data_IF_270930445637
#
_entry.id   IF_270930445637
#
_cell.length_a   1.000
_cell.length_b   1.000
_cell.length_c   1.000
_cell.angle_alpha   90.00
_cell.angle_beta   90.00
_cell.angle_gamma   90.00
#
_symmetry.space_group_name_H-M   'P 1'
#
loop_
_entity.id
_entity.type
_entity.pdbx_description
1 polymer ?
#
# COMPACT_ATOMS: atom_id res chain seq x y z
N UNK A 1 2.90 -16.07 5.29
CA UNK A 1 2.06 -15.13 5.86
C UNK A 1 2.16 -16.36 7.66
N UNK A 2 2.26 -15.52 8.51
CA UNK A 2 2.27 -15.88 9.86
C UNK A 2 0.90 -15.84 10.59
N UNK A 3 1.01 -17.04 11.14
CA UNK A 3 -0.56 -17.15 12.15
C UNK A 3 -0.80 -16.31 13.08
N UNK A 4 0.45 -16.90 13.91
CA UNK A 4 0.91 -16.99 15.36
C UNK A 4 1.65 -15.97 16.02
N UNK A 5 2.24 -14.77 15.36
CA UNK A 5 3.16 -13.73 15.76
C UNK A 5 1.99 -12.24 16.04
N UNK A 6 2.29 -11.90 17.41
CA UNK A 6 1.76 -10.12 17.07
C UNK A 6 2.30 -9.16 16.07
N UNK A 7 1.74 -8.44 15.59
CA UNK A 7 2.51 -7.69 14.35
C UNK A 7 3.25 -7.04 13.97
N UNK A 8 4.56 -6.99 14.82
CA UNK A 8 5.77 -6.35 15.42
C UNK A 8 6.58 -7.32 15.00
N UNK A 9 6.96 -8.80 14.60
CA UNK A 9 8.03 -9.47 14.78
C UNK A 9 7.71 -10.37 12.61
N UNK A 10 7.94 -9.37 12.09
CA UNK A 10 8.34 -10.10 10.68
C UNK A 10 9.12 -9.56 9.67
N UNK A 11 10.44 -9.00 11.15
CA UNK A 11 11.82 -8.64 10.67
C UNK A 11 12.51 -9.67 10.66
N UNK A 12 11.92 -10.65 11.52
CA UNK A 12 12.84 -12.31 11.35
C UNK A 12 11.68 -13.09 11.01
N UNK A 13 11.97 -14.58 10.68
CA UNK A 13 11.77 -15.50 10.40
C UNK A 13 11.17 -15.89 8.72
N UNK A 14 10.45 -16.77 8.77
CA UNK A 14 10.20 -17.05 7.28
C UNK A 14 9.19 -16.06 6.11
N UNK A 15 8.36 -15.14 7.07
CA UNK A 15 6.85 -14.63 6.55
C UNK A 15 7.08 -13.24 6.37
N UNK A 16 6.54 -13.04 5.25
CA UNK A 16 6.37 -11.43 4.84
C UNK A 16 5.60 -10.88 5.76
N UNK A 17 4.42 -11.18 5.68
CA UNK A 17 3.42 -10.30 6.35
C UNK A 17 2.37 -11.36 7.48
N UNK A 18 1.91 -10.78 8.36
CA UNK A 18 1.47 -11.38 9.51
C UNK A 18 -0.40 -11.59 8.97
N UNK A 19 -1.43 -12.39 9.44
CA UNK A 19 -3.12 -12.45 9.43
C UNK A 19 -3.07 -10.77 10.14
N UNK A 20 -2.62 -10.51 10.97
CA UNK A 20 -3.24 -9.05 11.48
C UNK A 20 -2.80 -7.60 10.95
N UNK A 21 -1.78 -8.25 9.70
CA UNK A 21 -1.08 -7.13 8.93
C UNK A 21 -2.07 -7.72 7.64
N UNK A 22 -2.68 -8.33 7.38
CA UNK A 22 -3.34 -8.68 6.18
C UNK A 22 -5.06 -7.85 6.64
N UNK A 23 -5.83 -8.15 7.57
CA UNK A 23 -6.58 -7.40 8.61
C UNK A 23 -6.75 -6.05 8.35
N UNK A 24 -5.52 -5.56 8.73
CA UNK A 24 -5.17 -4.23 8.60
C UNK A 24 -5.70 -3.59 7.09
N UNK A 25 -4.89 -4.72 6.27
CA UNK A 25 -4.72 -4.15 4.80
C UNK A 25 -6.09 -3.89 4.40
N UNK A 26 -7.05 -5.07 4.74
CA UNK A 26 -8.15 -5.33 4.49
C UNK A 26 -9.49 -3.98 4.51
N UNK A 27 -9.14 -3.72 5.70
CA UNK A 27 -9.50 -2.45 6.71
C UNK A 27 -9.19 -0.80 5.94
N UNK A 28 -8.37 -1.02 5.54
CA UNK A 28 -7.37 0.14 4.78
C UNK A 28 -7.72 0.08 3.26
N UNK A 29 -8.34 -0.83 2.90
CA UNK A 29 -8.63 -1.31 0.83
C UNK A 29 -9.97 -0.76 1.07
N UNK A 30 -11.07 -1.41 1.99
CA UNK A 30 -12.27 -0.91 2.17
C UNK A 30 -12.73 0.30 2.33
N UNK A 31 -12.01 1.11 3.21
CA UNK A 31 -12.16 1.97 3.61
C UNK A 31 -13.01 2.30 4.93
N UNK A 32 -13.49 1.31 5.32
CA UNK A 32 -14.58 1.03 6.37
C UNK A 32 -14.12 0.88 7.74
N UNK A 33 -14.39 2.06 8.62
CA UNK A 33 -14.28 1.95 9.67
C UNK A 33 -15.30 1.15 11.01
N UNK A 34 -14.64 0.30 11.70
CA UNK A 34 -15.55 -0.27 12.41
C UNK A 34 -16.47 0.72 13.20
N UNK A 35 -17.95 -0.14 12.81
CA UNK A 35 -18.97 0.53 13.85
C UNK A 35 -18.77 0.02 15.20
N UNK A 36 -19.23 1.02 16.01
CA UNK A 36 -19.48 0.46 17.45
C UNK A 36 -20.72 0.56 17.64
N UNK A 37 -21.33 0.77 17.27
CA UNK A 37 -23.15 0.87 17.33
C UNK A 37 -23.85 0.29 16.37
N UNK A 38 -24.27 -0.75 15.67
CA UNK A 38 -25.10 -0.80 14.49
C UNK A 38 -26.62 -0.03 14.72
N UNK A 39 -26.81 0.41 15.86
CA UNK A 39 -28.24 0.82 15.39
C UNK A 39 -27.77 2.80 15.16
N UNK A 40 -26.69 2.58 14.79
CA UNK A 40 -26.41 4.45 13.68
C UNK A 40 -26.50 4.21 12.26
N UNK A 41 -27.73 4.08 12.55
CA UNK A 41 -28.09 3.58 10.38
C UNK A 41 -27.16 4.65 9.83
N UNK A 42 -27.46 6.17 10.22
CA UNK A 42 -26.19 6.45 9.14
C UNK A 42 -24.48 5.88 8.88
N UNK A 43 -24.14 5.83 9.73
CA UNK A 43 -22.70 4.95 9.47
C UNK A 43 -22.61 3.76 9.14
N UNK A 44 -23.82 2.69 9.26
CA UNK A 44 -24.62 2.00 8.22
C UNK A 44 -24.99 1.97 6.84
N UNK A 45 -25.09 3.40 6.75
CA UNK A 45 -25.68 3.69 5.24
C UNK A 45 -23.84 3.80 4.38
N UNK A 46 -23.41 4.62 5.29
CA UNK A 46 -22.12 5.25 4.98
C UNK A 46 -21.36 4.29 4.84
N UNK A 47 -21.19 2.69 5.39
CA UNK A 47 -20.07 1.46 5.45
C UNK A 47 -20.63 1.03 4.00
N UNK A 48 -21.85 1.08 3.61
CA UNK A 48 -22.71 -0.24 2.76
C UNK A 48 -22.60 0.68 1.16
N UNK A 49 -22.61 2.19 1.69
CA UNK A 49 -21.69 3.08 0.20
C UNK A 49 -20.34 2.90 0.04
N UNK A 50 -19.40 2.84 0.92
CA UNK A 50 -18.36 2.80 0.72
C UNK A 50 -17.70 1.29 -0.07
N UNK A 51 -18.52 0.36 0.82
CA UNK A 51 -18.07 -1.28 0.08
C UNK A 51 -18.55 -0.87 -1.52
N UNK A 52 -19.55 -0.60 -1.60
CA UNK A 52 -19.96 -0.56 -3.31
C UNK A 52 -19.39 -0.09 -3.89
N UNK A 53 -19.23 1.34 -3.22
CA UNK A 53 -17.93 2.13 -4.30
C UNK A 53 -16.51 1.46 -4.73
N UNK A 54 -16.16 0.62 -3.61
CA UNK A 54 -14.75 0.35 -3.08
C UNK A 54 -14.44 -1.48 -3.94
N UNK A 55 -15.66 -2.04 -4.21
CA UNK A 55 -16.15 -3.35 -4.79
C UNK A 55 -16.59 -3.08 -6.13
N UNK A 56 -17.51 -2.50 -6.67
CA UNK A 56 -17.99 -2.22 -7.61
C UNK A 56 -19.37 -2.54 -7.77
N UNK A 57 -19.56 -3.25 -6.83
CA UNK A 57 -21.03 -4.21 -6.27
C UNK A 57 -22.25 -3.19 -5.68
N UNK A 58 -23.38 -3.76 -6.06
CA UNK A 58 -25.07 -3.20 -5.30
C UNK A 58 -25.08 -4.05 -3.93
N UNK A 59 -25.41 -3.40 -2.90
CA UNK A 59 -26.14 -4.24 -1.60
C UNK A 59 -27.18 -3.74 -1.69
N UNK A 60 -28.18 -4.10 -2.31
CA UNK A 60 -29.66 -3.72 -2.59
C UNK A 60 -30.52 -4.20 -1.32
N UNK A 61 -30.56 -5.55 -0.94
CA UNK A 61 -31.02 -5.69 0.18
C UNK A 61 -30.23 -5.65 1.14
N UNK A 62 -29.38 -5.48 1.60
CA UNK A 62 -28.85 -5.03 2.86
C UNK A 62 -29.32 -3.44 3.03
N UNK A 63 -29.08 -2.73 2.05
CA UNK A 63 -29.96 -1.14 2.16
C UNK A 63 -31.67 -1.40 2.52
N UNK A 64 -32.10 -2.16 1.66
CA UNK A 64 -33.79 -2.26 1.93
C UNK A 64 -33.33 -2.51 3.71
N UNK A 65 -33.11 -3.29 4.13
CA UNK A 65 -33.27 -4.21 5.72
C UNK A 65 -32.32 -2.58 6.27
N UNK A 66 -31.58 -2.08 5.45
CA UNK A 66 -31.44 -0.83 6.82
C UNK A 66 -32.32 0.10 6.80
N UNK A 67 -32.96 0.57 5.40
CA UNK A 67 -34.04 1.84 5.84
C UNK A 67 -35.26 1.34 6.50
N UNK A 68 -35.46 -0.25 6.52
CA UNK A 68 -36.62 -0.98 7.36
C UNK A 68 -36.47 -1.10 8.74
N UNK A 69 -35.25 -1.21 9.33
CA UNK A 69 -34.51 -0.78 10.15
C UNK A 69 -34.92 0.39 11.04
N UNK A 70 -34.58 1.34 10.09
CA UNK A 70 -34.66 2.67 10.37
C UNK A 70 -35.98 3.49 10.56
N UNK A 71 -36.88 2.63 9.73
CA UNK A 71 -38.40 3.37 9.53
C UNK A 71 -39.64 2.56 10.77
N UNK A 72 -38.95 1.76 10.89
CA UNK A 72 -39.80 0.73 12.18
C UNK A 72 -39.36 -0.25 13.45
N UNK A 73 -38.50 -0.89 13.15
CA UNK A 73 -37.99 -1.65 14.19
C UNK A 73 -37.14 -1.43 15.34
N UNK A 74 -36.44 -0.48 14.80
CA UNK A 74 -35.26 0.06 15.43
C UNK A 74 -34.61 -0.85 16.57
N UNK A 75 -34.16 -1.78 15.66
CA UNK A 75 -32.82 -2.64 16.28
C UNK A 75 -31.69 -2.97 15.68
N UNK A 76 -30.32 -3.47 15.88
CA UNK A 76 -29.01 -3.12 15.47
C UNK A 76 -29.34 -3.70 13.85
N UNK A 77 -28.50 -3.44 13.10
CA UNK A 77 -28.26 -3.78 11.71
C UNK A 77 -27.51 -5.16 11.85
N UNK A 78 -27.51 -5.95 11.20
CA UNK A 78 -26.59 -6.90 10.93
C UNK A 78 -26.42 -7.62 9.36
N UNK A 79 -25.14 -7.76 8.27
CA UNK A 79 -24.88 -8.45 7.35
C UNK A 79 -25.72 -9.55 7.37
N UNK A 80 -26.14 -10.38 6.82
CA UNK A 80 -26.78 -11.31 6.78
C UNK A 80 -25.63 -12.38 5.95
N UNK A 81 -25.15 -13.77 5.63
CA UNK A 81 -24.17 -14.56 5.37
C UNK A 81 -24.15 -14.43 3.71
N UNK A 82 -25.23 -14.21 3.42
CA UNK A 82 -25.41 -13.94 1.82
C UNK A 82 -25.03 -12.32 1.55
N UNK A 83 -24.84 -11.33 2.29
CA UNK A 83 -24.20 -10.50 2.14
C UNK A 83 -22.97 -9.97 2.26
N UNK A 84 -21.79 -11.25 3.22
CA UNK A 84 -20.82 -11.29 3.62
C UNK A 84 -19.82 -12.13 2.44
N UNK A 85 -20.64 -13.23 1.76
CA UNK A 85 -20.47 -13.82 0.60
C UNK A 85 -20.52 -12.82 -0.54
N UNK A 86 -21.19 -11.94 -0.87
CA UNK A 86 -20.89 -11.16 -1.79
C UNK A 86 -19.82 -10.12 -1.32
N UNK A 87 -19.62 -9.37 -0.52
CA UNK A 87 -18.66 -9.26 0.01
C UNK A 87 -17.44 -9.90 -0.37
N UNK A 88 -17.04 -10.86 0.71
CA UNK A 88 -15.75 -11.59 0.19
C UNK A 88 -15.58 -11.56 -1.29
N UNK A 89 -16.29 -12.30 -2.19
CA UNK A 89 -16.35 -12.95 -3.17
C UNK A 89 -15.79 -11.57 -4.29
N UNK A 90 -16.53 -10.06 -4.29
CA UNK A 90 -16.21 -9.12 -4.39
C UNK A 90 -15.18 -8.92 -4.68
N UNK A 91 -14.55 -8.67 -3.19
CA UNK A 91 -12.95 -8.50 -2.52
C UNK A 91 -12.08 -9.15 -3.36
N UNK A 92 -12.72 -10.57 -3.20
CA UNK A 92 -11.65 -11.49 -3.55
C UNK A 92 -11.24 -11.13 -5.40
N UNK A 93 -12.16 -10.79 -6.21
CA UNK A 93 -12.37 -10.27 -7.32
C UNK A 93 -11.44 -8.84 -7.22
N UNK A 94 -11.57 -8.15 -7.35
CA UNK A 94 -11.06 -6.78 -7.43
C UNK A 94 -9.55 -6.33 -6.80
N UNK A 95 -9.76 -6.81 -5.30
CA UNK A 95 -7.84 -6.51 -4.11
C UNK A 95 -7.32 -8.02 -4.45
N UNK A 96 -7.86 -9.18 -4.97
CA UNK A 96 -7.40 -10.02 -4.04
C UNK A 96 -5.74 -10.14 -5.46
N UNK A 97 -5.60 -10.06 -6.32
CA UNK A 97 -4.55 -9.73 -7.31
C UNK A 97 -4.09 -8.64 -7.26
N UNK A 98 -4.48 -7.45 -6.85
CA UNK A 98 -3.36 -6.44 -6.65
C UNK A 98 -2.23 -6.60 -5.42
N UNK A 99 -3.18 -6.84 -4.20
CA UNK A 99 -2.67 -7.52 -2.85
C UNK A 99 -1.31 -8.84 -3.12
N UNK A 100 -1.77 -9.49 -3.99
CA UNK A 100 -0.89 -10.57 -3.76
C UNK A 100 0.54 -10.14 -4.80
N UNK A 101 0.13 -9.38 -5.82
CA UNK A 101 0.77 -8.68 -6.42
C UNK A 101 2.20 -7.30 -6.10
N UNK A 102 1.86 -6.77 -4.62
CA UNK A 102 2.64 -5.94 -3.98
C UNK A 102 3.44 -7.04 -2.85
N UNK A 103 2.88 -7.89 -2.33
CA UNK A 103 3.71 -8.77 -1.42
C UNK A 103 4.24 -10.32 -2.63
N UNK A 104 4.42 -10.13 -3.41
CA UNK A 104 5.02 -11.20 -3.90
C UNK A 104 5.99 -10.93 -5.18
N UNK A 105 5.70 -10.00 -5.35
CA UNK A 105 6.76 -8.68 -6.94
C UNK A 105 7.53 -7.54 -6.46
N UNK A 106 7.28 -7.33 -4.99
CA UNK A 106 8.00 -6.06 -4.79
C UNK A 106 9.38 -6.91 -4.42
N UNK A 107 10.50 -6.12 -4.96
CA UNK A 107 11.56 -6.92 -5.40
C UNK A 107 12.03 -8.23 -3.80
N UNK A 108 12.28 -6.83 -2.44
CA UNK A 108 12.86 -7.40 -1.22
C UNK A 108 11.86 -9.12 -1.23
N UNK A 109 10.78 -8.87 -1.33
CA UNK A 109 9.60 -10.27 -1.06
C UNK A 109 9.99 -11.24 -2.06
N UNK A 110 9.88 -11.03 -3.31
CA UNK A 110 10.39 -11.77 -4.87
C UNK A 110 11.63 -12.90 -4.28
N UNK A 111 12.65 -11.89 -3.40
CA UNK A 111 13.56 -12.39 -3.04
C UNK A 111 13.60 -13.26 -1.94
N UNK A 112 13.22 -13.13 -0.98
CA UNK A 112 12.91 -13.84 -0.07
C UNK A 112 12.02 -15.10 -0.41
N UNK A 113 10.80 -14.92 -1.05
CA UNK A 113 10.34 -15.70 -2.10
C UNK A 113 11.16 -17.05 -2.71
N UNK A 114 11.79 -16.45 -3.07
CA UNK A 114 12.92 -17.47 -4.11
C UNK A 114 13.61 -18.02 -3.11
N UNK A 115 14.43 -17.11 -2.45
CA UNK A 115 15.17 -17.52 -1.80
C UNK A 115 14.54 -18.87 -0.74
N UNK A 116 13.68 -18.95 0.10
CA UNK A 116 12.47 -19.80 0.66
C UNK A 116 12.22 -21.32 -0.11
N UNK A 117 12.29 -21.14 -1.45
CA UNK A 117 12.37 -21.86 -2.47
C UNK A 117 13.26 -22.83 -2.88
N UNK A 118 14.53 -22.25 -2.79
CA UNK A 118 15.90 -22.32 -3.67
C UNK A 118 16.07 -23.54 -2.05
N UNK A 119 16.07 -23.10 -0.80
CA UNK A 119 16.53 -23.89 0.53
C UNK A 119 15.52 -24.55 1.10
N UNK A 120 14.48 -24.89 0.36
CA UNK A 120 13.40 -25.92 0.45
C UNK A 120 12.46 -25.65 1.91
N UNK A 121 12.78 -24.44 2.43
CA UNK A 121 12.23 -24.14 3.57
C UNK A 121 10.40 -23.49 3.48
N UNK A 122 10.00 -24.28 2.66
CA UNK A 122 8.47 -23.95 2.27
C UNK A 122 7.84 -25.56 2.65
N UNK A 123 8.95 -26.48 2.91
CA UNK A 123 8.00 -27.73 3.79
C UNK A 123 7.62 -27.57 5.14
N UNK A 124 6.26 -28.64 5.09
CA UNK A 124 5.91 -28.70 6.56
C UNK A 124 6.82 -28.65 7.88
N UNK A 125 8.34 -29.55 7.69
CA UNK A 125 9.34 -29.49 8.52
C UNK A 125 9.47 -28.23 8.97
N UNK A 126 9.90 -27.34 7.91
CA UNK A 126 10.32 -26.28 8.05
C UNK A 126 9.48 -25.49 8.59
N UNK A 127 8.04 -24.80 8.25
CA UNK A 127 7.40 -25.01 9.06
C UNK A 127 7.07 -24.75 10.90
N UNK A 128 6.82 -26.02 10.83
CA UNK A 128 6.59 -26.82 11.90
C UNK A 128 7.54 -26.07 12.85
N UNK A 129 9.02 -26.27 12.42
CA UNK A 129 10.09 -25.81 13.42
C UNK A 129 10.16 -24.72 13.78
N UNK A 130 10.14 -23.75 12.82
CA UNK A 130 9.69 -22.43 13.22
C UNK A 130 8.13 -21.90 14.11
N UNK A 131 7.33 -22.83 14.24
CA UNK A 131 6.40 -22.48 14.49
C UNK A 131 6.62 -22.84 16.22
N UNK A 132 7.33 -24.20 16.73
CA UNK A 132 7.41 -24.36 17.85
C UNK A 132 8.84 -24.28 18.15
N UNK A 133 9.47 -23.52 17.74
CA UNK A 133 11.00 -22.77 17.89
C UNK A 133 10.57 -21.58 18.44
N UNK A 134 9.45 -20.63 17.85
CA UNK A 134 9.07 -19.60 18.53
C UNK A 134 8.12 -19.93 19.93
N UNK A 135 7.09 -21.12 19.90
CA UNK A 135 7.01 -21.16 21.32
C UNK A 135 7.65 -21.77 22.21
N UNK A 136 9.17 -22.22 21.51
CA UNK A 136 10.43 -22.45 23.05
C UNK A 136 10.59 -21.45 23.31
N UNK A 137 10.75 -20.71 22.70
CA UNK A 137 11.09 -19.13 23.30
C UNK A 137 10.43 -18.59 24.23
N UNK A 138 9.13 -18.50 24.22
CA UNK A 138 8.34 -18.22 25.19
C UNK A 138 7.78 -19.12 26.13
N UNK A 139 8.80 -19.86 26.45
CA UNK A 139 8.29 -21.39 27.83
C UNK A 139 9.78 -21.03 28.39
N UNK A 140 9.38 -20.34 29.32
CA UNK A 140 10.83 -20.06 30.35
C UNK A 140 11.14 -21.01 31.34
N UNK A 141 10.12 -22.38 31.14
CA UNK A 141 10.71 -23.18 32.17
C UNK A 141 10.51 -24.83 31.65
N UNK A 142 11.26 -24.92 30.48
CA UNK A 142 11.06 -26.10 29.81
C UNK A 142 9.79 -26.98 29.55
N UNK A 143 8.76 -26.49 29.53
CA UNK A 143 7.64 -26.97 29.54
C UNK A 143 7.25 -28.12 28.62
N UNK A 144 5.86 -28.05 28.31
CA UNK A 144 5.04 -28.65 27.44
C UNK A 144 5.93 -27.93 25.57
N UNK A 145 5.81 -26.50 25.56
CA UNK A 145 6.40 -25.88 24.18
C UNK A 145 7.88 -26.91 23.77
N UNK A 146 8.77 -26.77 25.30
CA UNK A 146 10.00 -27.28 24.84
C UNK A 146 10.38 -29.12 24.94
N UNK A 147 9.33 -29.70 25.08
CA UNK A 147 9.10 -30.98 25.12
C UNK A 147 8.81 -31.42 23.62
N UNK A 148 7.64 -30.94 23.14
CA UNK A 148 7.23 -30.89 21.71
C UNK A 148 8.15 -30.49 20.93
N UNK A 149 9.01 -29.24 20.78
CA UNK A 149 10.17 -29.26 20.24
C UNK A 149 11.04 -30.64 20.05
N UNK A 150 11.45 -30.65 20.91
CA UNK A 150 12.34 -31.99 21.09
C UNK A 150 12.57 -33.22 20.59
N UNK A 151 10.46 -33.21 20.63
CA UNK A 151 9.69 -35.22 19.88
C UNK A 151 10.02 -34.71 18.62
N UNK A 152 9.78 -33.21 18.29
CA UNK A 152 9.86 -32.81 16.95
C UNK A 152 11.27 -33.12 16.12
N UNK A 153 12.30 -32.35 16.73
CA UNK A 153 13.38 -32.60 16.39
C UNK A 153 14.46 -34.25 16.20
N UNK A 154 13.85 -35.12 17.32
CA UNK A 154 14.01 -36.50 17.64
C UNK A 154 13.41 -37.33 16.02
N UNK A 155 12.13 -36.76 15.58
CA UNK A 155 11.70 -37.42 14.65
C UNK A 155 11.83 -36.88 13.34
N UNK A 156 12.29 -35.97 13.09
CA UNK A 156 12.90 -35.61 11.64
C UNK A 156 14.40 -35.45 11.88
N UNK A 157 15.02 -35.67 13.05
CA UNK A 157 16.57 -36.50 12.59
C UNK A 157 16.41 -37.85 12.47
N UNK A 158 15.49 -38.63 13.06
CA UNK A 158 15.51 -39.96 13.07
C UNK A 158 14.81 -40.46 11.71
N UNK A 159 13.88 -40.11 10.95
CA UNK A 159 13.64 -40.39 9.92
C UNK A 159 14.80 -40.93 8.74
N UNK A 160 14.28 -41.96 8.08
CA UNK A 160 14.66 -43.05 6.88
C UNK A 160 15.23 -41.95 5.94
N UNK A 161 14.51 -41.45 5.55
CA UNK A 161 14.57 -40.84 4.32
C UNK A 161 14.66 -39.12 3.95
N UNK A 162 15.35 -39.00 3.93
CA UNK A 162 15.81 -37.27 4.00
C UNK A 162 16.01 -36.76 5.64
N UNK A 163 16.68 -37.12 6.66
CA UNK A 163 16.86 -36.48 7.95
C UNK A 163 17.18 -35.34 8.02
N UNK A 164 17.08 -34.51 9.11
CA UNK A 164 17.09 -33.04 9.04
C UNK A 164 17.70 -32.71 10.27
N UNK A 165 18.85 -32.02 10.65
CA UNK A 165 19.13 -31.55 11.98
C UNK A 165 18.73 -30.19 11.82
N UNK A 166 18.65 -30.24 13.20
CA UNK A 166 18.31 -28.76 14.03
C UNK A 166 19.23 -27.80 13.56
N UNK A 167 20.86 -28.11 13.45
CA UNK A 167 21.68 -27.18 12.47
C UNK A 167 21.46 -26.78 11.06
N UNK A 168 20.54 -27.78 10.44
CA UNK A 168 20.13 -27.29 9.02
C UNK A 168 18.93 -26.18 8.90
N UNK A 169 18.46 -26.59 9.55
CA UNK A 169 17.01 -25.56 9.89
C UNK A 169 17.76 -24.31 10.84
N UNK A 170 18.50 -24.37 11.72
CA UNK A 170 18.87 -22.76 11.73
C UNK A 170 20.09 -21.92 10.61
N UNK A 171 20.94 -23.20 9.83
CA UNK A 171 21.72 -22.17 8.72
C UNK A 171 20.53 -21.87 7.42
N UNK A 172 19.24 -22.17 7.52
CA UNK A 172 18.40 -21.66 6.46
C UNK A 172 17.40 -20.62 7.48
N UNK A 173 17.25 -20.51 8.69
CA UNK A 173 16.46 -19.36 9.34
C UNK A 173 17.77 -18.16 9.20
N UNK A 174 19.14 -18.62 9.47
CA UNK A 174 19.73 -17.59 9.55
C UNK A 174 20.06 -16.88 8.13
N UNK A 175 20.25 -17.67 6.98
CA UNK A 175 20.01 -17.33 5.78
C UNK A 175 18.87 -16.75 5.61
N UNK A 176 17.88 -16.51 6.27
CA UNK A 176 16.54 -15.59 5.75
C UNK A 176 16.40 -14.54 6.95
N UNK A 177 16.78 -14.59 7.59
CA UNK A 177 17.37 -13.25 8.87
C UNK A 177 17.98 -12.31 8.10
N UNK A 178 19.21 -12.82 7.48
CA UNK A 178 20.69 -12.26 6.94
C UNK A 178 19.77 -11.69 5.87
N UNK A 179 18.64 -11.74 5.26
CA UNK A 179 18.42 -10.75 3.71
C UNK A 179 17.22 -9.68 4.50
N UNK A 180 16.90 -9.75 5.73
CA UNK A 180 15.80 -9.05 6.54
C UNK A 180 16.36 -8.13 7.42
N UNK A 181 17.51 -8.46 7.77
CA UNK A 181 18.32 -7.65 8.58
C UNK A 181 18.63 -6.06 8.15
N UNK A 182 18.41 -5.00 9.08
CA UNK A 182 18.21 -3.88 7.95
C UNK A 182 17.04 -3.39 6.95
N UNK A 183 16.60 -4.02 6.65
CA UNK A 183 15.91 -4.29 5.44
C UNK A 183 14.35 -3.20 5.82
N UNK A 184 14.40 -2.15 5.34
CA UNK A 184 12.87 -1.71 5.68
C UNK A 184 11.79 -2.30 5.02
N UNK A 185 11.62 -3.04 4.22
CA UNK A 185 10.78 -4.05 3.40
C UNK A 185 10.07 -4.72 4.86
N UNK A 186 11.05 -5.08 5.36
CA UNK A 186 10.18 -6.01 6.31
C UNK A 186 10.23 -5.13 7.96
N UNK A 187 10.14 -3.83 7.60
CA UNK A 187 9.61 -3.18 9.26
C UNK A 187 8.00 -3.34 9.05
N UNK A 188 7.24 -2.96 10.04
CA UNK A 188 5.72 -2.91 9.91
C UNK A 188 5.22 -1.49 9.26
N UNK A 189 6.26 -0.68 10.33
CA UNK A 189 5.87 0.81 9.52
C UNK A 189 5.99 1.33 8.50
N UNK A 190 7.07 0.60 7.56
CA UNK A 190 7.47 0.92 6.08
C UNK A 190 6.57 0.11 5.14
N UNK A 191 6.18 -1.42 5.47
CA UNK A 191 5.10 -2.68 5.15
C UNK A 191 3.50 -1.23 5.13
N UNK A 192 2.94 -0.94 6.18
CA UNK A 192 2.17 -0.14 6.00
C UNK A 192 2.34 1.40 5.42
N UNK A 193 3.25 1.66 5.12
CA UNK A 193 3.38 3.41 4.27
C UNK A 193 3.51 2.33 2.73
N UNK A 194 4.14 1.68 2.36
CA UNK A 194 3.98 0.96 1.06
C UNK A 194 2.55 0.55 0.23
N UNK A 195 1.57 -0.30 1.44
CA UNK A 195 0.99 -0.66 1.20
C UNK A 195 -0.73 0.68 0.91
N UNK A 196 -0.16 1.73 2.04
CA UNK A 196 -0.77 2.76 2.03
C UNK A 196 -0.98 4.10 0.57
N UNK A 197 0.41 3.66 0.31
CA UNK A 197 1.29 4.57 -0.86
C UNK A 197 0.29 4.29 -2.34
N UNK A 198 0.43 2.57 -2.26
CA UNK A 198 -0.16 2.11 -3.26
C UNK A 198 -1.86 2.40 -3.40
N UNK A 199 -2.55 2.67 -2.05
CA UNK A 199 -3.92 2.87 -2.32
C UNK A 199 -4.13 4.26 -2.49
N UNK A 200 -3.02 5.42 -2.52
CA UNK A 200 -3.22 6.71 -3.35
C UNK A 200 -2.78 6.26 -5.02
N UNK A 201 -1.54 5.46 -4.59
CA UNK A 201 -1.64 5.51 -6.15
C UNK A 201 -3.25 5.18 -7.15
N UNK A 202 -3.93 3.82 -6.54
CA UNK A 202 -4.52 3.22 -7.40
C UNK A 202 -5.68 3.95 -7.51
N UNK A 203 -5.81 5.26 -6.94
CA UNK A 203 -7.05 6.40 -7.46
C UNK A 203 -6.70 7.28 -8.39
N UNK A 204 -5.47 6.82 -8.91
CA UNK A 204 -5.36 7.43 -10.25
C UNK A 204 -5.84 6.37 -11.57
N UNK A 205 -7.31 7.36 -12.03
CA UNK A 205 -7.48 6.24 -12.88
C UNK A 205 -7.06 5.92 -14.42
N UNK A 206 -7.54 5.11 -15.15
CA UNK A 206 -6.46 5.17 -16.66
C UNK A 206 -6.83 6.38 -17.45
N UNK A 207 -8.12 7.16 -17.68
CA UNK A 207 -7.82 8.08 -18.13
C UNK A 207 -7.00 9.09 -17.76
N UNK A 208 -6.91 9.31 -16.36
CA UNK A 208 -6.28 10.39 -15.86
C UNK A 208 -4.24 10.07 -16.31
N UNK A 209 -4.22 8.70 -16.56
CA UNK A 209 -3.02 8.19 -16.21
C UNK A 209 -2.60 8.28 -17.90
N UNK A 210 -3.57 8.22 -19.06
CA UNK A 210 -3.78 8.42 -20.43
C UNK A 210 -3.77 9.85 -20.86
N UNK A 211 -3.95 10.56 -19.92
CA UNK A 211 -3.54 11.88 -20.52
C UNK A 211 -2.76 12.80 -20.64
N UNK A 212 -1.40 11.87 -19.70
CA UNK A 212 -0.22 12.21 -19.58
C UNK A 212 0.94 12.10 -20.81
N UNK A 213 0.02 11.19 -21.80
CA UNK A 213 0.68 10.85 -22.99
C UNK A 213 0.39 11.92 -24.12
N UNK A 214 -0.36 12.10 -23.47
CA UNK A 214 -1.50 13.39 -25.01
C UNK A 214 -1.00 14.59 -24.64
N UNK A 215 0.11 14.90 -24.49
CA UNK A 215 0.50 16.66 -24.18
C UNK A 215 0.85 17.15 -25.73
N UNK A 216 1.36 16.37 -26.54
CA UNK A 216 1.37 16.61 -28.22
C UNK A 216 -0.17 17.35 -28.56
N UNK A 217 0.27 18.47 -28.48
CA UNK A 217 -1.05 19.72 -29.06
C UNK A 217 -2.05 18.85 -30.23
N UNK A 218 -2.70 18.30 -29.39
CA UNK A 218 -4.02 18.32 -30.48
C UNK A 218 -5.28 19.04 -30.05
N UNK A 219 -5.59 20.00 -30.83
CA UNK A 219 -6.50 21.12 -30.67
C UNK A 219 -7.81 20.52 -30.78
N UNK A 220 -8.23 19.74 -29.74
CA UNK A 220 -9.76 19.32 -29.50
C UNK A 220 -10.88 20.37 -29.65
N UNK A 221 -11.47 20.45 -31.02
CA UNK A 221 -12.78 21.56 -30.64
C UNK A 221 -13.21 21.78 -29.39
N UNK A 222 -13.47 23.21 -28.93
CA UNK A 222 -14.05 23.85 -28.06
C UNK A 222 -15.43 23.17 -27.80
N UNK A 223 -15.96 21.95 -26.98
CA UNK A 223 -17.44 21.74 -26.83
C UNK A 223 -17.40 22.48 -24.77
N UNK A 224 -17.81 23.50 -25.49
CA UNK A 224 -18.76 24.17 -24.16
C UNK A 224 -19.22 24.23 -22.79
N UNK A 225 -18.54 24.91 -22.19
CA UNK A 225 -19.13 24.84 -20.64
C UNK A 225 -20.55 23.83 -20.30
N UNK A 226 -20.19 22.71 -19.72
CA UNK A 226 -21.03 22.09 -18.70
C UNK A 226 -21.31 22.57 -17.07
N UNK A 227 -21.81 23.50 -16.80
CA UNK A 227 -22.66 24.02 -15.88
C UNK A 227 -23.03 23.07 -14.56
N UNK A 228 -22.50 23.07 -13.70
CA UNK A 228 -22.78 21.94 -12.61
C UNK A 228 -24.53 21.58 -12.72
N UNK A 229 -25.33 20.75 -12.73
CA UNK A 229 -26.42 20.91 -12.07
C UNK A 229 -26.67 20.84 -10.99
N UNK A 230 -27.56 21.69 -10.23
CA UNK A 230 -28.23 21.83 -9.24
C UNK A 230 -29.33 20.63 -8.81
N UNK A 231 -29.60 20.12 -7.58
CA UNK A 231 -30.84 20.06 -6.96
C UNK A 231 -31.96 20.23 -8.23
N UNK A 232 -32.70 19.37 -8.36
CA UNK A 232 -34.19 18.94 -8.50
C UNK A 232 -34.88 17.54 -8.89
N UNK A 233 -34.94 16.73 -8.53
CA UNK A 233 -35.94 15.34 -8.59
C UNK A 233 -37.36 15.61 -8.99
N UNK A 234 -37.59 15.40 -10.51
CA UNK A 234 -39.12 14.77 -10.47
C UNK A 234 -39.02 13.86 -11.74
N UNK A 235 -39.93 13.14 -11.80
CA UNK A 235 -40.09 11.61 -12.60
C UNK A 235 -40.70 11.68 -13.85
N UNK A 236 -39.93 11.65 -14.81
CA UNK A 236 -40.95 11.54 -16.00
C UNK A 236 -40.81 10.24 -16.95
N UNK A 237 -42.12 9.39 -17.10
CA UNK A 237 -42.05 7.86 -17.86
C UNK A 237 -41.94 8.24 -19.20
N UNK A 238 -41.50 7.01 -19.69
CA UNK A 238 -41.99 7.05 -21.26
C UNK A 238 -40.80 7.27 -22.38
N UNK A 239 -39.77 6.66 -22.77
CA UNK A 239 -39.98 5.99 -24.35
C UNK A 239 -39.06 4.36 -24.70
N UNK A 240 -40.13 3.58 -25.08
CA UNK A 240 -39.16 2.56 -25.35
C UNK A 240 -38.49 2.12 -26.30
N UNK A 241 -37.75 1.13 -26.58
CA UNK A 241 -37.18 0.72 -28.25
C UNK A 241 -35.91 1.60 -28.79
N UNK A 242 -35.01 0.99 -28.39
CA UNK A 242 -33.42 0.61 -29.54
C UNK A 242 -32.77 -0.65 -28.68
N UNK A 243 -33.55 -1.73 -29.02
CA UNK A 243 -32.59 -3.06 -28.87
C UNK A 243 -31.56 -3.21 -29.70
N UNK A 244 -30.69 -3.79 -29.79
CA UNK A 244 -29.62 -4.65 -30.66
C UNK A 244 -28.51 -3.48 -31.08
N UNK A 245 -27.64 -4.17 -29.23
CA UNK A 245 -25.93 -4.44 -29.62
C UNK A 245 -25.80 -4.61 -28.31
N UNK A 246 -25.48 -5.52 -27.78
CA UNK A 246 -24.94 -6.45 -26.89
C UNK A 246 -23.42 -5.58 -26.35
N UNK A 247 -22.58 -4.15 -26.31
CA UNK A 247 -21.34 -4.46 -25.92
C UNK A 247 -21.62 -4.63 -24.65
N UNK A 248 -20.69 -5.45 -24.11
CA UNK A 248 -20.27 -5.71 -22.48
C UNK A 248 -20.29 -4.50 -21.85
N UNK A 249 -21.89 -4.38 -21.12
CA UNK A 249 -21.66 -3.40 -20.37
C UNK A 249 -20.77 -3.80 -19.01
N UNK A 250 -19.36 -2.80 -19.19
CA UNK A 250 -18.52 -3.45 -18.15
C UNK A 250 -18.78 -2.94 -16.66
N UNK A 251 -19.17 -3.72 -15.69
CA UNK A 251 -19.88 -3.40 -14.53
C UNK A 251 -18.52 -3.00 -13.97
N UNK A 252 -18.94 -2.08 -12.94
CA UNK A 252 -18.01 -1.28 -11.82
C UNK A 252 -17.34 -2.25 -11.71
N UNK A 253 -17.75 -3.51 -11.20
CA UNK A 253 -16.32 -4.48 -10.81
C UNK A 253 -15.56 -4.84 -11.27
N UNK A 254 -15.64 -4.77 -13.05
CA UNK A 254 -14.93 -5.35 -13.66
C UNK A 254 -13.87 -3.88 -14.19
N UNK A 255 -14.13 -2.70 -14.10
CA UNK A 255 -13.58 -1.67 -14.49
C UNK A 255 -12.37 -1.41 -13.02
N UNK A 256 -13.27 -1.48 -12.20
CA UNK A 256 -12.20 -1.41 -10.78
C UNK A 256 -11.16 -2.32 -10.98
N UNK A 257 -11.87 -3.64 -11.06
CA UNK A 257 -10.73 -4.88 -10.96
C UNK A 257 -9.18 -4.84 -12.46
N UNK A 258 -10.34 -4.24 -13.17
CA UNK A 258 -8.83 -4.33 -14.34
C UNK A 258 -7.74 -2.79 -14.03
N UNK A 259 -8.50 -1.63 -13.24
CA UNK A 259 -7.94 -0.70 -12.91
C UNK A 259 -6.94 -0.96 -11.96
N UNK A 260 -7.11 -1.64 -10.91
CA UNK A 260 -6.27 -2.01 -9.98
C UNK A 260 -4.90 -2.52 -10.02
N UNK A 261 -5.49 -3.64 -10.98
CA UNK A 261 -4.57 -4.69 -11.34
C UNK A 261 -3.37 -4.37 -12.48
N UNK A 262 -3.91 -3.04 -13.14
CA UNK A 262 -3.00 -2.45 -14.05
C UNK A 262 -1.80 -1.29 -12.78
N UNK A 263 -2.37 -0.71 -12.13
CA UNK A 263 -1.62 0.34 -10.93
C UNK A 263 -1.08 -0.34 -10.14
N UNK A 264 -1.46 -2.01 -9.85
CA UNK A 264 -0.28 -2.78 -8.97
C UNK A 264 0.79 -2.82 -9.60
N UNK A 265 0.79 -3.44 -11.00
CA UNK A 265 1.73 -3.41 -12.02
C UNK A 265 2.94 -2.36 -11.97
N UNK A 266 1.83 -1.41 -12.42
CA UNK A 266 3.13 -0.01 -12.54
C UNK A 266 3.70 0.65 -11.30
N UNK A 267 2.91 0.94 -10.10
CA UNK A 267 3.45 0.66 -9.01
C UNK A 267 4.90 0.16 -8.37
N UNK A 268 4.21 -1.68 -8.86
CA UNK A 268 5.79 -2.59 -8.42
C UNK A 268 6.69 -2.58 -9.18
N UNK A 269 6.57 -2.11 -10.65
CA UNK A 269 7.50 -1.72 -11.46
C UNK A 269 8.21 -0.31 -11.03
N UNK A 270 7.63 0.56 -11.06
CA UNK A 270 8.57 2.08 -10.46
C UNK A 270 9.12 1.86 -8.84
N UNK A 271 8.47 1.41 -8.00
CA UNK A 271 9.21 1.07 -6.58
C UNK A 271 10.39 0.36 -6.64
N UNK A 272 9.99 -0.71 -7.74
CA UNK A 272 11.40 -1.55 -7.59
C UNK A 272 12.75 -1.10 -8.60
N UNK A 273 12.42 0.13 -9.43
CA UNK A 273 13.26 0.76 -10.57
C UNK A 273 13.96 1.59 -9.17
N UNK A 274 13.41 2.33 -8.23
CA UNK A 274 13.74 3.20 -7.55
C UNK A 274 14.55 2.50 -6.08
N UNK A 275 14.28 1.09 -5.25
CA UNK A 275 15.09 0.62 -4.77
C UNK A 275 16.21 -0.19 -5.97
N UNK A 276 16.25 -0.81 -7.08
CA UNK A 276 17.00 -0.96 -7.68
C UNK A 276 18.47 -0.32 -7.89
N UNK A 277 17.87 0.92 -8.45
CA UNK A 277 18.98 1.50 -8.74
C UNK A 277 19.55 2.94 -7.30
N UNK A 278 18.49 3.07 -6.28
CA UNK A 278 18.87 3.50 -4.71
C UNK A 278 18.70 2.85 -3.77
N UNK A 279 19.11 1.55 -3.71
CA UNK A 279 18.50 0.19 -2.17
C UNK A 279 18.69 1.28 -0.68
N UNK A 280 19.30 2.18 -0.66
CA UNK A 280 19.43 2.62 0.81
C UNK A 280 17.75 3.54 0.50
N UNK A 281 17.01 3.55 -0.50
CA UNK A 281 15.67 3.42 -0.26
C UNK A 281 15.24 2.53 1.06
N UNK A 282 15.93 1.23 1.26
CA UNK A 282 15.30 0.17 1.96
C UNK A 282 15.90 0.57 3.21
N UNK A 283 16.68 1.08 3.61
CA UNK A 283 17.53 1.55 4.56
C UNK A 283 17.18 2.56 5.81
N UNK A 284 17.21 2.63 6.79
CA UNK A 284 16.89 3.46 7.72
C UNK A 284 17.58 4.94 8.23
N UNK A 285 18.99 4.66 7.70
CA UNK A 285 19.97 5.61 7.47
C UNK A 285 20.43 5.88 6.48
N UNK A 286 19.24 5.57 5.65
CA UNK A 286 19.47 5.85 3.87
C UNK A 286 19.44 7.41 3.94
N UNK A 287 20.95 7.67 3.12
CA UNK A 287 21.42 9.07 3.19
C UNK A 287 21.16 9.54 1.60
N UNK A 288 20.13 11.01 1.30
CA UNK A 288 20.40 11.52 -0.09
C UNK A 288 21.19 12.92 -0.26
N UNK A 289 21.87 12.86 -1.26
CA UNK A 289 22.62 14.62 -1.46
C UNK A 289 21.66 15.55 -2.18
N UNK A 290 21.35 16.76 -1.97
CA UNK A 290 20.97 17.63 -2.09
C UNK A 290 22.02 18.56 -3.59
N UNK A 291 21.33 19.24 -4.60
CA UNK A 291 22.38 20.11 -5.67
C UNK A 291 23.49 20.86 -5.07
N UNK A 292 23.35 21.23 -3.44
CA UNK A 292 24.41 21.29 -3.06
C UNK A 292 25.68 20.58 -2.87
N UNK A 293 25.59 19.50 -2.33
CA UNK A 293 25.99 18.20 -1.96
C UNK A 293 26.12 17.90 -0.95
N UNK A 294 25.39 18.98 -0.35
CA UNK A 294 24.57 18.79 1.68
C UNK A 294 24.03 17.11 1.52
N UNK A 295 24.50 15.93 2.47
CA UNK A 295 24.28 14.88 2.62
C UNK A 295 23.29 14.99 3.94
N UNK A 296 22.04 14.57 3.55
CA UNK A 296 20.79 14.42 4.86
C UNK A 296 20.12 12.92 5.17
N UNK A 297 19.18 12.89 5.82
CA UNK A 297 18.68 11.15 5.90
C UNK A 297 17.28 11.30 4.99
N UNK A 298 17.26 10.51 3.94
CA UNK A 298 15.98 10.23 3.16
C UNK A 298 14.52 9.97 3.74
N UNK A 299 14.88 9.06 5.17
CA UNK A 299 13.55 9.09 6.04
C UNK A 299 13.47 9.99 7.16
N UNK A 300 14.34 10.93 7.74
CA UNK A 300 14.38 11.76 8.43
C UNK A 300 13.10 12.32 8.68
N UNK A 301 12.11 12.93 9.61
CA UNK A 301 10.79 13.27 9.43
C UNK A 301 9.24 12.37 9.08
N UNK A 302 9.51 11.00 8.84
CA UNK A 302 8.99 10.26 8.84
C UNK A 302 8.88 9.21 9.27
N UNK A 303 9.58 7.61 8.75
CA UNK A 303 10.25 6.68 9.48
C UNK A 303 11.40 6.90 10.08
N UNK A 304 12.25 7.64 10.17
CA UNK A 304 13.09 8.47 11.16
C UNK A 304 12.94 8.79 12.15
N UNK A 305 13.38 9.15 13.33
CA UNK A 305 12.84 9.68 14.33
C UNK A 305 13.84 10.70 14.84
N UNK A 306 14.23 11.96 14.68
CA UNK A 306 15.30 12.52 14.99
C UNK A 306 14.74 13.51 16.53
N UNK A 307 15.89 13.73 17.21
CA UNK A 307 17.34 13.32 16.84
C UNK A 307 17.34 12.26 18.01
N UNK A 308 16.70 11.33 18.02
CA UNK A 308 16.86 9.91 18.70
C UNK A 308 17.64 8.93 17.16
N UNK A 309 17.31 9.25 16.35
CA UNK A 309 18.11 8.13 15.82
C UNK A 309 17.68 6.87 15.25
N UNK A 310 16.17 6.30 16.11
CA UNK A 310 15.72 5.48 15.85
C UNK A 310 14.72 5.49 14.60
N UNK A 311 13.68 4.37 14.62
CA UNK A 311 12.76 3.92 13.93
C UNK A 311 11.48 4.49 14.36
N UNK A 312 10.76 5.20 13.64
CA UNK A 312 9.28 5.58 14.21
C UNK A 312 8.07 4.37 13.72
N UNK A 313 7.81 3.64 14.79
CA UNK A 313 7.09 2.74 14.72
C UNK A 313 5.71 2.75 14.73
N UNK A 314 4.82 4.12 14.68
CA UNK A 314 4.00 4.62 15.34
C UNK A 314 3.10 4.59 13.85
N UNK A 315 1.54 4.42 13.34
CA UNK A 315 1.21 5.01 12.69
C UNK A 315 0.88 6.08 11.94
N UNK A 316 1.30 7.34 12.60
CA UNK A 316 1.81 8.52 12.13
C UNK A 316 3.15 8.44 11.37
N UNK A 317 4.19 7.54 11.57
CA UNK A 317 5.23 7.58 10.46
C UNK A 317 4.86 6.99 9.14
N UNK A 318 3.75 5.90 9.29
CA UNK A 318 3.45 5.51 8.23
C UNK A 318 2.67 6.06 7.20
N UNK A 319 1.60 6.92 8.06
CA UNK A 319 1.12 8.18 7.30
C UNK A 319 2.00 9.01 6.36
N UNK A 320 3.06 9.56 7.27
CA UNK A 320 4.15 10.33 6.30
C UNK A 320 4.66 9.66 5.69
N UNK A 321 5.33 8.56 6.02
CA UNK A 321 6.06 7.85 4.77
C UNK A 321 5.20 7.08 3.08
N UNK A 322 3.90 6.84 3.92
CA UNK A 322 2.96 7.19 2.31
C UNK A 322 3.54 7.87 1.18
N UNK A 323 3.63 9.56 1.77
CA UNK A 323 3.37 10.35 0.78
C UNK A 323 4.65 9.97 -0.23
N UNK A 324 5.83 9.94 0.54
CA UNK A 324 7.29 9.95 -0.12
C UNK A 324 7.15 8.23 -0.93
N UNK A 325 6.58 7.41 -0.43
CA UNK A 325 6.34 6.23 -1.35
C UNK A 325 5.73 6.52 -2.92
N UNK A 326 4.57 6.96 -2.74
CA UNK A 326 3.65 7.48 -3.51
C UNK A 326 4.26 8.55 -4.50
N UNK A 327 5.03 9.20 -4.37
CA UNK A 327 5.53 10.28 -4.88
C UNK A 327 6.56 9.76 -5.51
N UNK A 328 7.60 8.74 -5.28
CA UNK A 328 8.68 7.99 -5.57
C UNK A 328 7.79 7.25 -7.27
N UNK A 329 6.97 6.52 -6.54
CA UNK A 329 6.14 5.70 -7.73
C UNK A 329 5.41 6.62 -9.10
N UNK A 330 4.93 8.02 -8.64
CA UNK A 330 4.00 8.77 -9.16
C UNK A 330 4.85 9.66 -10.25
N UNK A 331 6.61 10.08 -9.93
CA UNK A 331 7.62 10.57 -10.49
C UNK A 331 7.68 9.51 -11.87
N UNK A 332 8.04 8.50 -11.56
CA UNK A 332 8.61 7.46 -12.32
C UNK A 332 7.44 7.08 -13.26
N UNK A 333 6.02 6.91 -12.90
CA UNK A 333 5.52 6.95 -14.04
C UNK A 333 4.93 8.12 -14.69
N UNK A 334 5.12 9.58 -14.14
CA UNK A 334 5.13 10.85 -15.17
C UNK A 334 6.04 10.63 -16.09
N UNK A 335 7.75 10.31 -15.58
CA UNK A 335 8.61 9.96 -17.04
C UNK A 335 8.28 8.98 -17.79
N UNK A 336 7.60 8.35 -17.75
CA UNK A 336 7.77 6.96 -18.70
C UNK A 336 6.25 7.19 -19.30
N UNK A 337 5.82 7.98 -19.06
CA UNK A 337 4.61 8.48 -19.86
C UNK A 337 4.85 10.00 -20.85
N UNK A 338 5.73 10.84 -20.02
CA UNK A 338 5.77 12.41 -20.84
C UNK A 338 7.20 12.31 -21.90
N UNK A 339 8.10 11.46 -21.31
CA UNK A 339 9.59 11.65 -21.58
C UNK A 339 10.10 10.51 -21.62
N UNK A 340 9.61 9.14 -22.44
CA UNK A 340 10.00 7.74 -22.27
C UNK A 340 11.59 7.72 -22.42
N UNK A 341 12.13 8.39 -23.81
CA UNK A 341 13.55 8.31 -24.63
C UNK A 341 14.31 8.82 -23.72
N UNK A 342 14.11 10.05 -23.41
CA UNK A 342 14.90 10.91 -22.47
C UNK A 342 14.95 11.64 -21.52
N UNK A 343 16.37 11.95 -21.31
CA UNK A 343 16.43 12.56 -20.08
C UNK A 343 15.16 13.90 -19.57
N UNK A 344 14.50 13.71 -18.61
CA UNK A 344 13.32 15.00 -18.63
C UNK A 344 13.81 15.64 -17.81
N UNK A 345 12.99 17.35 -18.05
CA UNK A 345 13.91 17.95 -16.80
C UNK A 345 13.18 17.82 -15.99
N UNK A 346 13.44 17.95 -14.32
CA UNK A 346 12.61 17.97 -13.04
C UNK A 346 11.94 18.93 -12.92
N UNK A 347 12.84 20.39 -13.23
CA UNK A 347 12.30 21.73 -13.51
C UNK A 347 10.78 21.99 -13.74
N UNK A 348 10.53 21.19 -15.17
CA UNK A 348 9.25 20.92 -16.02
C UNK A 348 8.29 20.24 -15.10
N UNK A 349 8.57 18.72 -14.78
CA UNK A 349 7.95 18.37 -13.68
C UNK A 349 7.24 18.62 -12.47
N UNK A 350 8.57 19.73 -11.22
CA UNK A 350 7.90 20.23 -10.57
C UNK A 350 7.28 21.59 -10.52
N UNK A 351 7.31 22.33 -11.80
CA UNK A 351 6.00 23.09 -11.78
C UNK A 351 5.09 22.52 -12.18
N UNK A 352 4.64 21.99 -13.15
CA UNK A 352 3.91 20.97 -13.59
C UNK A 352 2.63 20.44 -12.85
N UNK A 353 3.51 19.92 -11.42
CA UNK A 353 2.97 19.28 -9.97
C UNK A 353 2.27 19.95 -9.27
N UNK A 354 3.12 21.55 -8.82
CA UNK A 354 3.12 22.30 -7.45
C UNK A 354 2.87 23.82 -7.90
N UNK A 355 3.01 24.45 -8.92
CA UNK A 355 2.48 25.64 -9.78
C UNK A 355 0.95 25.33 -10.36
N UNK A 356 1.40 24.67 -11.56
CA UNK A 356 0.21 25.05 -12.58
C UNK A 356 -0.29 22.87 -12.74
N UNK A 357 -0.94 22.45 -11.89
CA UNK A 357 -1.83 21.00 -11.93
C UNK A 357 -2.84 21.67 -13.43
N UNK A 358 -2.50 21.24 -14.07
CA UNK A 358 -3.69 20.69 -15.17
C UNK A 358 -4.44 19.82 -14.99
N UNK A 359 -3.25 18.30 -15.04
CA UNK A 359 -4.22 17.18 -14.80
C UNK A 359 -4.39 16.61 -13.50
N UNK A 360 -4.89 15.85 -13.35
CA UNK A 360 -5.56 15.18 -12.24
C UNK A 360 -4.43 14.32 -11.13
N UNK A 361 -3.73 13.81 -12.03
CA UNK A 361 -2.38 12.83 -12.03
C UNK A 361 -1.51 14.20 -11.09
N UNK A 362 -1.08 15.39 -11.92
CA UNK A 362 -0.07 16.59 -10.81
C UNK A 362 -0.77 16.80 -10.33
N UNK A 363 -2.39 17.27 -10.03
CA UNK A 363 -2.81 17.82 -9.54
C UNK A 363 -2.73 16.57 -7.80
N UNK A 364 -2.48 15.51 -8.18
CA UNK A 364 -2.62 14.48 -6.99
C UNK A 364 -0.88 14.16 -6.63
N UNK A 365 -0.26 14.63 -7.11
CA UNK A 365 1.58 14.17 -6.97
C UNK A 365 1.21 16.04 -6.66
N UNK A 366 1.01 16.97 -6.23
CA UNK A 366 0.96 18.52 -5.94
C UNK A 366 0.11 18.43 -4.46
N UNK A 367 -0.73 17.65 -4.51
CA UNK A 367 -1.41 17.09 -2.67
C UNK A 367 -0.63 16.39 -1.61
N UNK A 368 0.22 15.96 -2.16
CA UNK A 368 1.11 15.23 -1.88
C UNK A 368 2.43 15.38 -1.33
N UNK A 369 2.98 16.25 -1.73
CA UNK A 369 3.93 17.38 -1.65
C UNK A 369 3.01 18.15 -0.69
N UNK A 370 1.89 18.84 -0.96
CA UNK A 370 2.03 19.83 0.35
C UNK A 370 1.61 19.14 1.43
N UNK A 371 1.02 18.16 1.11
CA UNK A 371 0.86 16.51 2.53
C UNK A 371 2.21 16.55 3.43
N UNK A 372 3.33 16.51 2.45
CA UNK A 372 4.84 16.16 2.96
C UNK A 372 5.16 17.42 3.65
N UNK A 373 4.78 18.53 3.06
CA UNK A 373 5.67 19.64 3.34
C UNK A 373 5.12 20.94 4.00
N UNK A 374 3.45 21.10 3.99
CA UNK A 374 2.97 21.43 4.48
C UNK A 374 2.69 21.70 5.98
N UNK A 375 3.41 22.67 7.19
CA UNK A 375 2.88 22.90 8.25
C UNK A 375 4.42 22.05 9.25
N UNK A 376 4.70 22.89 10.52
CA UNK A 376 5.54 22.32 11.66
C UNK A 376 5.47 20.58 12.14
N UNK A 377 3.81 20.12 11.74
CA UNK A 377 4.24 18.54 11.94
C UNK A 377 3.84 17.94 11.21
N UNK A 378 4.22 18.15 9.48
CA UNK A 378 4.67 18.14 8.45
C UNK A 378 5.88 16.87 8.54
N UNK A 379 6.04 15.82 7.68
CA UNK A 379 7.07 15.17 7.58
C UNK A 379 8.76 16.24 7.42
N UNK A 380 8.82 17.15 6.61
CA UNK A 380 9.31 18.27 6.29
C UNK A 380 9.66 19.20 7.23
N UNK A 381 8.33 19.34 8.13
CA UNK A 381 8.46 20.62 9.23
C UNK A 381 9.23 19.86 10.70
N UNK A 382 9.56 18.20 10.30
CA UNK A 382 9.83 17.19 11.40
C UNK A 382 11.19 17.09 10.84
N UNK A 383 11.48 16.59 9.55
CA UNK A 383 13.27 16.67 9.43
C UNK A 383 14.06 18.04 10.27
N UNK A 384 13.67 19.06 9.04
CA UNK A 384 13.65 20.49 9.60
C UNK A 384 14.17 20.60 11.20
N UNK A 385 13.08 21.09 11.70
CA UNK A 385 13.50 20.84 12.89
C UNK A 385 14.23 19.87 13.76
N UNK A 386 14.35 18.53 13.16
CA UNK A 386 15.24 17.40 13.53
C UNK A 386 16.24 18.36 13.83
N UNK A 387 16.98 18.83 12.89
CA UNK A 387 17.91 19.45 12.22
C UNK A 387 18.29 20.50 13.21
N UNK A 388 17.17 20.94 14.31
CA UNK A 388 17.47 22.09 14.78
C UNK A 388 17.13 23.86 13.85
N UNK A 389 16.80 23.60 12.83
CA UNK A 389 16.68 24.48 11.55
C UNK A 389 14.94 24.92 12.21
N UNK A 390 14.71 26.33 11.85
CA UNK A 390 13.14 26.74 12.20
C UNK A 390 12.78 26.47 10.50
N UNK A 391 11.72 26.17 10.86
CA UNK A 391 10.36 25.88 9.99
C UNK A 391 9.90 26.95 9.38
N UNK A 392 9.71 27.04 7.57
CA UNK A 392 9.14 28.00 7.05
C UNK A 392 8.18 27.13 5.88
N UNK A 393 7.31 27.81 5.19
CA UNK A 393 6.47 27.09 3.86
C UNK A 393 7.59 26.73 3.33
N UNK A 394 8.44 27.40 2.65
CA UNK A 394 9.62 27.79 1.89
C UNK A 394 10.34 26.29 1.91
N UNK A 395 10.84 26.35 3.20
CA UNK A 395 11.73 25.43 3.46
C UNK A 395 11.26 24.02 3.57
N UNK A 396 9.94 23.61 3.61
CA UNK A 396 9.22 22.58 4.11
C UNK A 396 8.77 21.78 2.36
N UNK A 397 8.38 22.79 1.36
CA UNK A 397 8.66 22.55 0.32
C UNK A 397 9.68 22.06 -0.68
N UNK A 398 11.12 22.80 -0.22
CA UNK A 398 12.55 22.53 -0.86
C UNK A 398 13.13 21.44 -0.28
N UNK A 399 12.57 20.87 1.25
CA UNK A 399 13.01 19.93 1.44
C UNK A 399 12.15 18.60 0.74
N UNK A 400 11.11 18.86 0.23
CA UNK A 400 10.31 17.52 -0.76
C UNK A 400 11.00 17.79 -2.06
N UNK A 401 11.49 19.17 -2.42
CA UNK A 401 12.09 19.48 -3.96
C UNK A 401 13.45 18.04 -3.59
N UNK A 402 14.29 18.47 -3.16
CA UNK A 402 15.61 18.07 -3.30
C UNK A 402 15.71 16.19 -3.25
N UNK A 403 14.61 15.91 -1.92
CA UNK A 403 14.30 14.16 -2.23
C UNK A 403 13.69 13.83 -3.53
N UNK A 404 12.86 14.69 -3.95
CA UNK A 404 12.47 14.04 -5.44
C UNK A 404 13.45 14.44 -6.80
N UNK A 405 14.43 15.64 -6.29
CA UNK A 405 15.47 16.34 -7.36
C UNK A 405 16.88 14.66 -7.08
N UNK A 406 16.37 14.24 -6.36
CA UNK A 406 17.98 13.18 -6.21
C UNK A 406 17.38 12.01 -6.54
N UNK A 407 16.29 11.37 -6.14
CA UNK A 407 15.89 10.14 -6.68
C UNK A 407 15.52 10.43 -8.65
N UNK A 408 15.10 11.50 -8.83
CA UNK A 408 15.02 11.66 -10.12
C UNK A 408 16.62 11.69 -10.81
N UNK A 409 17.49 12.08 -10.48
CA UNK A 409 18.68 12.54 -10.86
C UNK A 409 19.26 11.24 -10.59
N UNK A 410 19.52 10.06 -9.64
CA UNK A 410 19.46 8.56 -9.58
C UNK A 410 18.95 7.60 -10.53
N UNK A 411 17.58 7.96 -10.58
CA UNK A 411 17.06 7.35 -11.47
C UNK A 411 17.39 7.46 -13.33
N UNK A 412 17.76 8.01 -13.25
CA UNK A 412 17.87 8.71 -14.90
C UNK A 412 16.72 9.21 -15.33
N UNK A 413 15.80 9.62 -14.95
CA UNK A 413 14.39 10.28 -15.53
C UNK A 413 14.89 11.18 -16.44
#
# INVERSE_FOLDING_TARGET
MDWHSEQAKFDTGPYITTVLGLDWLVGNVLETKSIKDFTDYSAVAKQIKKLENRLGIELLEARARLQDLESFQLRPFAYTDSDLDHIESAFSDVWGGPITKILTKFRPYEQLIAKRLHDGSLSLDHQQWFHLLERKKQDTYDGRAAQEYRQFLGRVADRPVDPISEKAFEATAAGINGLKVDNLAFNVAFQRALLMGFLEYAKLSTPDVEALAVSEEEEFPDFGELDAPSDDYEPSADSAEEEFADPIRETKQVILRSQYAARAEEFIQSINRVVDVYPDFLMIDGEFSDEDGRVDEFWAGTLLRQPEDTIDFTQSASVRARDLIFLAAAMVLYDDRTEPDVISDFDTFWNDCTADPELAITASIGRAVTRFSKGEGSAAGRAIRGRGEEYSEEFGYEEARRRLWFLWQELEL
#
